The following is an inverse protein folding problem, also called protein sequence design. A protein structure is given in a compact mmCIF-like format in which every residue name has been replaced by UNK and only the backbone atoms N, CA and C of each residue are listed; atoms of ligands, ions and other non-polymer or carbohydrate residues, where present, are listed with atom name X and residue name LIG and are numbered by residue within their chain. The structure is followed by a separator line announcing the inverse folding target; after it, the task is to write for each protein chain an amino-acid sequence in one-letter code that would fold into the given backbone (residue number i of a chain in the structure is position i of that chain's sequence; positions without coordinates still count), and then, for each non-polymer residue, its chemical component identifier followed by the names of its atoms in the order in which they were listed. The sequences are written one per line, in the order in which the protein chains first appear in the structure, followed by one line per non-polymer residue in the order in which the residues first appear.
data_IF_740147360182
#
_entry.id   IF_740147360182
#
_cell.length_a   1.000
_cell.length_b   1.000
_cell.length_c   1.000
_cell.angle_alpha   90.00
_cell.angle_beta   90.00
_cell.angle_gamma   90.00
#
_symmetry.space_group_name_H-M   'P 1'
#
loop_
_entity.id
_entity.type
_entity.pdbx_description
1 polymer ?
#
# COMPACT_ATOMS: atom_id res chain seq x y z
N UNK A 1 1.92 7.00 -10.07
CA UNK A 1 2.80 5.98 -10.43
C UNK A 1 2.41 4.33 -10.22
N UNK A 2 2.82 3.24 -10.45
CA UNK A 2 2.37 2.00 -10.52
C UNK A 2 3.08 1.26 -10.11
N UNK A 3 2.55 0.22 -9.24
CA UNK A 3 3.14 -1.15 -8.84
C UNK A 3 3.98 -1.83 -9.74
N UNK A 4 3.58 -1.62 -10.80
CA UNK A 4 4.46 -2.13 -12.00
C UNK A 4 6.32 -1.38 -12.03
N UNK A 5 5.76 -0.01 -11.95
CA UNK A 5 6.72 0.86 -12.02
C UNK A 5 8.01 0.88 -10.76
N UNK A 6 7.34 0.34 -9.63
CA UNK A 6 8.27 0.78 -8.64
C UNK A 6 8.67 -1.01 -8.60
N UNK A 7 8.42 -1.97 -8.83
CA UNK A 7 8.86 -3.05 -8.97
C UNK A 7 9.86 -2.59 -10.27
N UNK A 8 9.76 -2.63 -11.18
CA UNK A 8 11.05 -2.12 -11.75
C UNK A 8 12.10 -1.43 -11.63
N UNK A 9 11.70 -0.72 -10.62
CA UNK A 9 12.99 0.02 -10.32
C UNK A 9 13.57 -0.71 -8.69
N UNK A 10 13.06 -1.75 -8.45
CA UNK A 10 13.24 -2.40 -7.64
C UNK A 10 13.07 -1.86 -5.92
N UNK A 11 11.98 -1.04 -6.24
CA UNK A 11 11.31 -0.54 -4.88
C UNK A 11 10.22 -1.21 -4.58
N UNK A 12 10.23 -1.49 -2.70
CA UNK A 12 9.32 -2.21 -2.43
C UNK A 12 8.03 -1.28 -1.29
N UNK A 13 7.04 -1.97 -1.05
CA UNK A 13 6.18 -1.34 -0.60
C UNK A 13 6.18 -1.84 1.28
N UNK A 14 5.86 -1.03 2.02
CA UNK A 14 6.38 -0.71 3.82
C UNK A 14 4.85 -0.42 4.02
N UNK A 15 4.92 -1.11 4.97
CA UNK A 15 3.66 -0.51 5.84
C UNK A 15 4.08 0.12 6.98
N UNK A 16 3.52 1.42 8.12
CA UNK A 16 3.81 1.27 9.96
C UNK A 16 3.37 0.34 10.29
N UNK A 17 4.40 -0.13 11.57
CA UNK A 17 3.98 -0.75 12.29
C UNK A 17 3.24 -0.08 13.45
N UNK A 18 1.98 -1.47 14.02
CA UNK A 18 1.42 -0.87 14.74
C UNK A 18 -0.33 0.05 14.18
N UNK A 19 -0.15 0.18 12.41
CA UNK A 19 -1.62 0.03 11.90
C UNK A 19 -2.61 -0.84 12.20
N UNK A 20 -3.58 -0.60 12.22
CA UNK A 20 -4.55 -1.76 12.31
C UNK A 20 -4.00 -2.72 11.60
N UNK A 21 -4.46 -4.06 12.16
CA UNK A 21 -4.44 -5.28 11.67
C UNK A 21 -5.04 -5.34 10.54
N UNK A 22 -5.05 -6.07 9.34
CA UNK A 22 -5.76 -6.17 8.03
C UNK A 22 -6.91 -7.04 8.90
N UNK A 23 -7.94 -6.37 8.52
CA UNK A 23 -9.14 -7.04 8.53
C UNK A 23 -9.84 -7.84 7.47
N UNK A 24 -10.24 -9.23 7.54
CA UNK A 24 -10.24 -9.94 6.47
C UNK A 24 -11.38 -9.76 5.59
N UNK A 25 -12.77 -9.47 6.58
CA UNK A 25 -13.51 -9.04 5.73
C UNK A 25 -13.76 -7.64 5.15
N UNK A 26 -13.34 -7.22 5.49
CA UNK A 26 -12.84 -5.73 4.44
C UNK A 26 -11.84 -6.00 3.63
N UNK A 27 -10.92 -6.66 3.66
CA UNK A 27 -10.02 -7.01 2.45
C UNK A 27 -11.07 -7.57 1.29
N UNK A 28 -11.67 -8.51 1.92
CA UNK A 28 -12.73 -9.54 0.86
C UNK A 28 -13.72 -8.62 -0.09
N UNK A 29 -13.91 -7.42 1.05
CA UNK A 29 -15.09 -6.41 0.41
C UNK A 29 -14.32 -5.67 -0.36
N UNK A 30 -12.95 -4.84 -0.56
CA UNK A 30 -11.79 -4.43 -1.07
C UNK A 30 -11.82 -5.30 -2.71
N UNK A 31 -11.70 -6.07 -2.42
CA UNK A 31 -11.26 -7.36 -3.24
C UNK A 31 -12.69 -7.33 -4.71
N UNK A 32 -13.55 -7.76 -3.96
CA UNK A 32 -14.83 -7.64 -4.93
C UNK A 32 -15.07 -6.35 -5.55
N UNK A 33 -15.03 -4.97 -4.94
CA UNK A 33 -14.72 -3.67 -5.51
C UNK A 33 -13.97 -3.38 -6.33
N UNK A 34 -12.96 -3.88 -6.28
CA UNK A 34 -11.90 -3.71 -7.29
C UNK A 34 -11.55 -4.86 -8.33
N UNK A 35 -12.59 -5.77 -8.54
CA UNK A 35 -12.93 -6.51 -9.58
C UNK A 35 -13.94 -5.89 -10.43
N UNK A 36 -14.88 -5.34 -9.79
CA UNK A 36 -16.27 -4.59 -9.96
C UNK A 36 -15.54 -3.57 -11.03
N UNK A 37 -14.64 -2.77 -10.40
CA UNK A 37 -14.76 -1.03 -10.60
C UNK A 37 -13.44 -0.82 -10.77
N UNK A 38 -11.84 -1.61 -10.57
CA UNK A 38 -10.58 -1.02 -10.44
C UNK A 38 -10.74 -0.26 -9.20
N UNK A 39 -9.34 0.45 -9.54
CA UNK A 39 -8.91 1.29 -8.12
C UNK A 39 -9.70 2.69 -8.19
N UNK A 40 -10.13 3.28 -7.52
CA UNK A 40 -10.79 4.25 -7.99
C UNK A 40 -9.78 5.80 -7.09
N UNK A 41 -9.59 5.46 -6.28
CA UNK A 41 -8.54 6.59 -6.25
C UNK A 41 -7.23 5.96 -5.56
N UNK A 42 -6.22 6.95 -5.32
CA UNK A 42 -4.52 6.21 -5.76
C UNK A 42 -4.46 6.20 -4.23
N UNK A 43 -3.24 5.47 -3.89
CA UNK A 43 -3.06 5.27 -2.08
C UNK A 43 -1.88 6.49 -2.34
N UNK A 44 -1.96 6.92 -1.06
CA UNK A 44 -0.86 7.87 -0.37
C UNK A 44 0.62 7.30 -0.31
N UNK A 45 1.61 7.34 -0.61
CA UNK A 45 2.98 7.15 0.19
C UNK A 45 3.61 8.08 0.16
N UNK A 46 4.68 7.69 1.34
CA UNK A 46 6.15 8.92 1.69
C UNK A 46 7.32 7.90 1.60
N UNK A 47 8.59 8.00 1.33
CA UNK A 47 9.69 7.61 1.15
C UNK A 47 9.41 6.73 2.82
N UNK A 48 10.10 5.49 3.15
CA UNK A 48 10.21 5.14 4.47
C UNK A 48 11.50 5.65 4.81
N UNK A 49 12.39 6.67 4.16
CA UNK A 49 13.54 6.50 5.07
C UNK A 49 13.24 8.14 5.67
N UNK A 50 11.99 8.85 5.43
CA UNK A 50 11.21 10.04 5.75
C UNK A 50 10.04 9.72 7.06
N UNK A 51 9.59 8.63 6.76
CA UNK A 51 8.63 7.54 7.95
C UNK A 51 10.00 7.59 9.36
N UNK A 52 11.27 6.79 8.94
CA UNK A 52 11.84 6.48 9.92
C UNK A 52 12.76 7.44 10.73
N UNK A 53 13.01 8.70 10.01
CA UNK A 53 13.48 9.64 10.15
C UNK A 53 12.84 10.84 11.60
N UNK A 54 11.19 10.05 11.09
CA UNK A 54 10.31 11.27 12.13
C UNK A 54 10.02 10.15 13.34
N UNK A 55 10.91 9.35 13.06
CA UNK A 55 11.10 8.33 14.34
C UNK A 55 9.61 7.39 14.35
N UNK A 56 9.61 6.82 13.01
CA UNK A 56 8.31 5.39 13.31
C UNK A 56 8.76 4.46 12.97
N UNK A 57 8.35 3.46 13.38
CA UNK A 57 8.58 2.00 12.73
C UNK A 57 8.09 1.87 11.51
N UNK A 58 8.99 1.19 10.54
CA UNK A 58 8.28 0.94 9.30
C UNK A 58 8.61 -0.56 9.15
N UNK A 59 7.97 -1.38 8.81
CA UNK A 59 8.07 -2.89 8.14
C UNK A 59 7.71 -3.17 7.02
N UNK A 60 8.09 -4.18 6.22
CA UNK A 60 8.24 -4.88 5.00
C UNK A 60 6.58 -5.08 4.96
N UNK A 61 5.58 -4.62 3.90
CA UNK A 61 4.34 -4.61 4.08
C UNK A 61 4.17 -6.24 3.99
N UNK A 62 4.51 -7.62 3.27
CA UNK A 62 4.22 -8.68 3.10
C UNK A 62 4.96 -9.19 4.50
N UNK A 63 6.19 -9.10 4.90
CA UNK A 63 7.22 -10.13 5.26
C UNK A 63 6.63 -10.10 6.89
N UNK A 64 6.32 -8.48 7.46
CA UNK A 64 6.62 -8.24 8.47
C UNK A 64 7.74 -7.74 8.87
N UNK A 65 8.61 -7.60 8.60
CA UNK A 65 10.37 -7.63 8.79
C UNK A 65 10.27 -6.04 9.14
N UNK A 66 11.33 -5.87 9.91
CA UNK A 66 11.59 -4.19 10.55
C UNK A 66 12.32 -3.75 9.54
N UNK A 67 12.35 -2.62 8.95
CA UNK A 67 13.65 -2.07 8.02
C UNK A 67 13.81 -1.04 8.92
N UNK A 68 15.07 -0.66 8.91
CA UNK A 68 15.76 -0.29 9.73
C UNK A 68 16.56 1.71 8.94
N UNK A 69 16.53 1.58 7.62
CA UNK A 69 17.41 2.32 7.01
C UNK A 69 16.37 2.79 5.76
N UNK A 70 15.40 1.79 5.62
CA UNK A 70 14.15 2.74 4.41
C UNK A 70 14.30 2.78 3.48
N UNK A 71 15.81 2.67 2.88
CA UNK A 71 16.26 2.85 1.22
C UNK A 71 15.69 1.42 0.67
N UNK A 72 14.73 2.13 -0.87
CA UNK A 72 14.29 1.18 -1.74
C UNK A 72 12.90 0.80 -1.41
N UNK A 73 12.20 1.39 -0.44
CA UNK A 73 10.82 1.65 0.08
C UNK A 73 9.93 2.46 0.16
N UNK A 74 9.02 2.37 0.31
CA UNK A 74 7.89 3.59 0.23
C UNK A 74 6.88 2.82 1.51
N UNK A 75 6.14 3.45 2.14
CA UNK A 75 5.18 3.53 2.72
C UNK A 75 3.47 4.06 2.46
N UNK A 76 2.83 3.21 2.56
CA UNK A 76 1.42 3.58 3.08
C UNK A 76 0.82 4.45 3.80
N UNK A 77 0.38 5.10 3.80
CA UNK A 77 -0.30 5.77 4.85
C UNK A 77 -1.47 6.05 4.94
N UNK A 78 -2.39 4.85 3.72
CA UNK A 78 -3.19 4.70 3.39
C UNK A 78 -3.88 3.68 3.14
N UNK A 79 -4.79 3.13 2.49
CA UNK A 79 -5.37 1.83 1.77
C UNK A 79 -4.73 0.80 1.82
N UNK A 80 -4.47 -0.24 3.21
CA UNK A 80 -3.83 -1.07 3.28
C UNK A 80 -4.60 -2.14 2.94
N UNK A 81 -5.93 -1.96 3.27
CA UNK A 81 -6.66 -2.90 2.64
C UNK A 81 -6.94 -3.57 1.50
N UNK A 82 -6.80 -1.96 0.43
CA UNK A 82 -6.88 -2.10 -1.08
C UNK A 82 -5.62 -2.50 -1.31
N UNK A 83 -4.61 -2.07 -0.91
CA UNK A 83 -3.23 -2.84 -1.49
C UNK A 83 -3.45 -4.49 -0.96
N UNK A 84 -3.57 -5.16 0.46
CA UNK A 84 -3.83 -6.51 0.28
C UNK A 84 -4.80 -6.87 -0.62
N UNK A 85 -5.75 -6.54 -0.62
CA UNK A 85 -6.83 -7.03 -1.91
C UNK A 85 -6.24 -7.54 -3.16
N UNK A 86 -5.37 -6.25 -4.05
CA UNK A 86 -4.65 -5.98 -5.09
C UNK A 86 -4.06 -7.36 -4.70
N UNK A 87 -2.66 -7.48 -4.09
CA UNK A 87 -2.04 -8.37 -4.16
C UNK A 87 -2.87 -10.12 -3.95
N UNK A 88 -4.06 -10.11 -3.13
CA UNK A 88 -4.52 -11.55 -3.29
C UNK A 88 -5.43 -11.36 -4.78
N UNK A 89 -5.52 -10.52 -4.78
CA UNK A 89 -6.43 -11.01 -6.61
C UNK A 89 -5.42 -11.29 -7.59
N UNK A 90 -4.51 -10.86 -7.63
CA UNK A 90 -2.88 -11.55 -8.55
C UNK A 90 -2.75 -12.70 -7.96
N UNK A 91 -2.81 -12.99 -6.69
CA UNK A 91 -2.10 -14.37 -6.57
C UNK A 91 -3.69 -15.48 -7.21
N UNK A 92 -4.68 -14.94 -6.79
CA UNK A 92 -5.70 -15.64 -7.38
C UNK A 92 -5.41 -15.91 -8.84
N UNK A 93 -5.21 -15.17 -9.92
CA UNK A 93 -5.28 -15.32 -11.04
C UNK A 93 -4.47 -15.98 -11.45
N UNK A 94 -2.72 -17.14 -10.78
CA UNK A 94 -2.39 -17.94 -10.85
C UNK A 94 -3.34 -19.49 -11.02
N UNK A 95 -4.80 -18.97 -10.53
CA UNK A 95 -5.91 -20.59 -10.25
C UNK A 95 -6.91 -19.90 -11.10
N UNK A 96 -6.77 -18.84 -12.38
CA UNK A 96 -7.71 -18.54 -12.58
C UNK A 96 -7.64 -18.01 -14.57
N UNK A 97 -8.43 -18.76 -15.56
CA UNK A 97 -8.30 -18.72 -16.96
C UNK A 97 -8.15 -17.37 -17.18
N UNK A 98 -7.12 -17.23 -18.13
CA UNK A 98 -6.20 -15.68 -18.34
C UNK A 98 -7.60 -14.65 -18.70
N UNK A 99 -8.86 -14.96 -19.42
CA UNK A 99 -9.58 -14.31 -19.66
C UNK A 99 -10.85 -13.75 -18.38
N UNK A 100 -10.64 -14.46 -17.23
CA UNK A 100 -11.61 -13.93 -16.14
C UNK A 100 -10.16 -13.42 -15.12
N UNK A 101 -9.15 -13.37 -15.55
CA UNK A 101 -8.36 -12.94 -14.22
C UNK A 101 -8.41 -11.42 -14.24
N UNK A 102 -7.76 -10.59 -12.69
CA UNK A 102 -7.95 -9.61 -12.65
C UNK A 102 -6.91 -9.10 -12.99
N UNK A 103 -6.93 -7.24 -14.03
CA UNK A 103 -6.04 -6.94 -15.05
C UNK A 103 -5.85 -5.42 -14.11
N UNK A 104 -6.16 -5.41 -13.16
CA UNK A 104 -5.93 -3.86 -12.42
C UNK A 104 -4.29 -3.55 -12.37
N UNK A 105 -4.10 -2.38 -12.80
CA UNK A 105 -3.35 -2.25 -12.02
C UNK A 105 -3.59 -1.04 -10.30
N UNK A 106 -2.30 -1.42 -10.10
CA UNK A 106 -2.23 -0.41 -8.59
C UNK A 106 -1.56 1.14 -8.44
N UNK A 107 -2.52 2.02 -8.17
CA UNK A 107 -1.69 3.84 -8.63
C UNK A 107 -1.17 4.03 -7.02
N UNK A 108 -0.26 4.82 -7.12
CA UNK A 108 0.24 5.68 -5.92
C UNK A 108 0.75 7.12 -6.48
N UNK A 109 0.37 7.95 -5.25
CA UNK A 109 0.73 9.14 -5.23
C UNK A 109 1.52 9.85 -4.19
N UNK A 110 2.64 10.50 -4.64
CA UNK A 110 3.14 10.85 -3.39
C UNK A 110 2.22 11.59 -2.32
N UNK A 111 2.78 11.78 -0.76
CA UNK A 111 1.82 13.19 -0.05
C UNK A 111 2.54 14.99 -1.00
N UNK A 112 1.41 15.35 -0.92
CA UNK A 112 1.86 16.46 -1.55
C UNK A 112 2.35 17.26 -0.52
N UNK A 113 2.55 17.50 0.43
CA UNK A 113 2.86 18.72 1.35
C UNK A 113 3.87 17.82 2.13
N UNK A 114 5.71 18.04 1.99
CA UNK A 114 6.63 17.38 2.74
C UNK A 114 6.90 18.14 4.07
N UNK A 115 5.89 19.29 4.28
CA UNK A 115 6.38 19.93 5.71
C UNK A 115 5.60 19.86 6.66
N UNK A 116 4.60 18.98 6.47
CA UNK A 116 3.55 18.13 7.65
C UNK A 116 4.19 16.84 7.94
N UNK A 117 4.07 16.89 9.48
CA UNK A 117 4.88 15.65 9.63
C UNK A 117 3.98 14.48 9.53
N UNK A 118 4.61 13.06 9.54
CA UNK A 118 3.86 11.96 9.08
C UNK A 118 2.44 11.42 9.64
N UNK A 119 2.81 11.95 11.53
CA UNK A 119 1.97 11.55 12.25
C UNK A 119 0.57 12.65 11.77
N UNK A 120 0.85 14.38 11.83
CA UNK A 120 -0.24 14.75 11.65
C UNK A 120 -0.72 14.08 9.85
N UNK A 121 0.07 14.51 8.94
CA UNK A 121 -0.61 13.26 7.81
C UNK A 121 -1.91 12.60 7.83
N UNK A 122 -1.76 11.34 8.64
CA UNK A 122 -2.05 10.26 9.13
C UNK A 122 -3.31 10.46 9.82
N UNK A 123 -3.45 11.11 10.51
CA UNK A 123 -4.50 11.96 11.51
C UNK A 123 -5.43 12.59 10.26
N UNK A 124 -5.00 13.33 9.62
CA UNK A 124 -5.84 14.00 8.02
C UNK A 124 -6.63 12.87 7.54
N UNK A 125 -5.29 12.10 7.19
CA UNK A 125 -6.03 11.22 6.06
C UNK A 125 -6.71 9.99 6.46
N UNK A 126 -7.08 9.76 7.56
CA UNK A 126 -7.76 8.39 8.34
C UNK A 126 -8.69 9.20 8.71
N UNK A 127 -8.72 10.01 8.85
CA UNK A 127 -10.54 10.98 9.39
C UNK A 127 -11.32 10.46 8.62
N UNK A 128 -12.08 9.77 8.22
CA UNK A 128 -13.55 9.98 7.09
C UNK A 128 -14.36 9.23 7.70
#
# INVERSE_FOLDING_TARGET
MTLTELTNSDVKVARLAGNRDLNEKAVKAKMKSMREYGQLVPAIIVDASTAIKDGLKVVDFTTGEEIKDGNNYVVLLDANHRYSAHLRLLEENKKVEPDKQYKGEFYFVYSLNPSVSIEKALAEINIA
#
